data_IF_870526989731
#
_entry.id   IF_870526989731
#
_cell.length_a   1.000
_cell.length_b   1.000
_cell.length_c   1.000
_cell.angle_alpha   90.00
_cell.angle_beta   90.00
_cell.angle_gamma   90.00
#
_symmetry.space_group_name_H-M   'P 1'
#
loop_
_entity.id
_entity.type
_entity.pdbx_description
1 polymer ?
#
# COMPACT_ATOMS: atom_id res chain seq x y z
N UNK A 1 -37.00 -66.01 5.10
CA UNK A 1 -36.85 -64.71 4.45
C UNK A 1 -36.23 -64.09 5.31
N UNK A 2 -35.21 -63.14 5.15
CA UNK A 2 -34.73 -62.54 6.79
C UNK A 2 -34.51 -60.75 6.19
N UNK A 3 -35.96 -59.97 6.47
CA UNK A 3 -35.89 -58.99 6.60
C UNK A 3 -34.76 -57.94 7.01
N UNK A 4 -33.77 -58.16 6.27
CA UNK A 4 -31.88 -56.84 6.96
C UNK A 4 -33.13 -55.53 7.18
N UNK A 5 -33.25 -55.01 8.84
CA UNK A 5 -33.67 -53.90 9.71
C UNK A 5 -32.58 -53.17 8.76
N UNK A 6 -32.35 -51.84 7.85
CA UNK A 6 -31.77 -51.21 7.94
C UNK A 6 -31.76 -50.43 8.61
N UNK A 7 -30.42 -50.20 9.85
CA UNK A 7 -30.37 -49.21 10.77
C UNK A 7 -30.18 -47.72 9.87
N UNK A 8 -31.07 -46.94 9.94
CA UNK A 8 -31.27 -45.15 9.82
C UNK A 8 -30.06 -45.11 10.71
N UNK A 9 -29.11 -44.63 10.80
CA UNK A 9 -27.71 -43.35 11.03
C UNK A 9 -28.81 -41.98 11.61
N UNK A 10 -28.86 -41.90 12.25
CA UNK A 10 -29.50 -40.66 12.84
C UNK A 10 -28.55 -39.18 12.52
N UNK A 11 -28.48 -38.15 11.30
CA UNK A 11 -27.68 -37.73 11.40
C UNK A 11 -28.07 -36.46 12.51
N UNK A 12 -26.81 -36.55 13.39
CA UNK A 12 -27.34 -35.23 14.46
C UNK A 12 -27.23 -34.19 13.91
N UNK A 13 -27.98 -33.35 13.73
CA UNK A 13 -28.02 -31.94 13.41
C UNK A 13 -27.54 -30.79 14.62
N UNK A 14 -27.09 -29.94 13.78
CA UNK A 14 -26.98 -28.52 15.06
C UNK A 14 -28.02 -28.45 15.67
N UNK A 15 -27.93 -27.83 17.04
CA UNK A 15 -28.97 -27.27 17.76
C UNK A 15 -28.98 -26.07 18.05
N UNK A 16 -30.23 -25.37 17.74
CA UNK A 16 -30.74 -23.36 17.68
C UNK A 16 -29.42 -23.05 18.72
N UNK A 17 -29.30 -23.55 19.70
CA UNK A 17 -28.32 -22.74 20.95
C UNK A 17 -26.97 -22.80 20.60
N UNK A 18 -26.56 -23.89 19.60
CA UNK A 18 -25.43 -23.90 19.57
C UNK A 18 -24.93 -23.08 18.65
N UNK A 19 -25.67 -22.83 17.32
CA UNK A 19 -25.59 -21.56 16.75
C UNK A 19 -25.68 -20.55 17.16
N UNK A 20 -26.52 -19.98 18.00
CA UNK A 20 -26.33 -18.32 18.82
C UNK A 20 -25.30 -18.61 19.62
N UNK A 21 -24.50 -19.12 20.20
CA UNK A 21 -23.29 -19.30 20.71
C UNK A 21 -22.00 -18.88 19.99
N UNK A 22 -22.12 -19.61 19.19
CA UNK A 22 -21.13 -19.45 18.18
C UNK A 22 -21.45 -18.07 17.48
N UNK A 23 -22.59 -17.68 17.09
CA UNK A 23 -22.72 -16.12 16.86
C UNK A 23 -22.24 -15.03 18.29
N UNK A 24 -22.32 -15.32 19.00
CA UNK A 24 -21.56 -14.16 20.19
C UNK A 24 -20.54 -14.35 20.50
N UNK A 25 -19.88 -15.67 20.11
CA UNK A 25 -18.57 -15.64 20.23
C UNK A 25 -17.71 -14.56 19.43
N UNK A 26 -18.30 -15.44 17.89
CA UNK A 26 -17.84 -14.44 16.86
C UNK A 26 -18.20 -12.68 16.80
N UNK A 27 -19.48 -12.69 17.34
CA UNK A 27 -19.31 -11.12 17.66
C UNK A 27 -18.39 -10.43 18.69
N UNK A 28 -17.93 -11.21 19.45
CA UNK A 28 -17.13 -10.35 20.50
C UNK A 28 -15.75 -10.09 20.08
N UNK A 29 -15.27 -11.81 19.44
CA UNK A 29 -14.45 -11.45 18.98
C UNK A 29 -13.97 -10.17 17.88
N UNK A 30 -14.80 -10.46 16.62
CA UNK A 30 -15.03 -9.16 15.79
C UNK A 30 -14.89 -7.98 16.19
N UNK A 31 -16.01 -7.68 17.57
CA UNK A 31 -15.67 -6.05 17.94
C UNK A 31 -14.70 -5.64 18.29
N UNK A 32 -13.60 -6.61 18.58
CA UNK A 32 -12.64 -6.43 19.45
C UNK A 32 -11.11 -6.09 18.10
N UNK A 33 -11.56 -6.71 17.10
CA UNK A 33 -10.05 -7.45 16.24
C UNK A 33 -9.97 -5.78 15.05
N UNK A 34 -11.73 -5.59 14.66
CA UNK A 34 -12.09 -4.13 13.72
C UNK A 34 -11.31 -2.95 14.14
N UNK A 35 -11.03 -2.57 14.77
CA UNK A 35 -10.41 -1.20 15.50
C UNK A 35 -8.75 -1.15 15.24
N UNK A 36 -8.05 -2.41 15.45
CA UNK A 36 -7.03 -2.73 15.34
C UNK A 36 -6.47 -3.19 13.80
N UNK A 37 -7.58 -3.58 12.88
CA UNK A 37 -7.26 -3.82 11.87
C UNK A 37 -6.70 -2.82 10.56
N UNK A 38 -8.07 -1.38 11.30
CA UNK A 38 -8.09 -0.03 10.50
C UNK A 38 -6.15 -0.08 10.14
N UNK A 39 -5.69 0.00 11.33
CA UNK A 39 -4.11 0.67 11.41
C UNK A 39 -3.26 -0.14 10.56
N UNK A 40 -3.73 -1.40 10.40
CA UNK A 40 -2.66 -2.15 9.42
C UNK A 40 -3.61 -1.83 8.21
N UNK A 41 -4.38 -1.23 7.85
CA UNK A 41 -4.31 -1.53 6.28
C UNK A 41 -4.34 -0.09 5.58
N UNK A 42 -4.49 0.98 6.71
CA UNK A 42 -3.49 2.52 6.45
C UNK A 42 -1.94 1.80 5.95
N UNK A 43 -1.42 1.50 6.55
CA UNK A 43 0.05 1.03 6.44
C UNK A 43 0.20 0.03 5.52
N UNK A 44 -0.47 -0.74 4.85
CA UNK A 44 -0.48 -1.55 3.52
C UNK A 44 -0.41 -0.64 2.74
N UNK A 45 -1.68 0.51 2.93
CA UNK A 45 -1.87 1.59 1.63
C UNK A 45 -0.50 2.24 1.33
N UNK A 46 0.09 2.98 2.63
CA UNK A 46 1.02 3.36 2.48
C UNK A 46 2.41 2.60 1.83
N UNK A 47 2.57 1.14 2.16
CA UNK A 47 3.56 0.38 1.16
C UNK A 47 3.27 0.06 -0.52
N UNK A 48 2.01 0.38 -0.72
CA UNK A 48 2.26 0.83 -2.05
C UNK A 48 2.54 1.98 -2.81
N UNK A 49 2.37 3.14 -1.90
CA UNK A 49 2.94 4.23 -2.54
C UNK A 49 4.56 4.53 -2.43
N UNK A 50 4.76 3.64 -1.22
CA UNK A 50 6.50 3.73 -1.47
C UNK A 50 7.09 2.81 -2.30
N UNK A 51 6.56 1.54 -3.03
CA UNK A 51 6.90 0.55 -3.87
C UNK A 51 6.89 1.51 -5.23
N UNK A 52 6.00 1.98 -5.53
CA UNK A 52 5.53 2.71 -6.65
C UNK A 52 7.00 4.01 -7.14
N UNK A 53 6.95 4.74 -5.30
CA UNK A 53 8.10 5.32 -5.51
C UNK A 53 9.27 4.90 -5.51
N UNK A 54 10.15 3.94 -4.70
CA UNK A 54 11.20 2.93 -5.64
C UNK A 54 11.24 3.12 -6.92
N UNK A 55 10.29 2.66 -7.62
CA UNK A 55 10.26 2.26 -8.91
C UNK A 55 10.59 3.26 -9.84
N UNK A 56 9.88 4.67 -9.50
CA UNK A 56 9.99 6.01 -10.36
C UNK A 56 11.82 5.81 -9.65
N UNK A 57 12.02 5.80 -9.07
CA UNK A 57 13.51 6.44 -8.35
C UNK A 57 14.39 5.64 -9.09
N UNK A 58 14.20 3.88 -9.04
CA UNK A 58 15.18 3.31 -9.98
C UNK A 58 15.07 3.63 -11.09
N UNK A 59 13.94 3.94 -12.14
CA UNK A 59 13.52 4.41 -13.27
C UNK A 59 14.55 5.12 -13.84
N UNK A 60 14.30 6.58 -13.06
CA UNK A 60 15.13 8.16 -13.01
C UNK A 60 16.59 7.68 -12.86
N UNK A 61 17.25 7.00 -11.93
CA UNK A 61 18.64 6.57 -11.97
C UNK A 61 19.02 5.75 -13.29
N UNK A 62 18.45 4.91 -13.51
CA UNK A 62 18.32 4.07 -15.01
C UNK A 62 18.62 4.67 -15.72
N UNK A 63 18.19 6.12 -15.94
CA UNK A 63 17.72 6.71 -17.41
C UNK A 63 19.35 7.55 -16.84
N UNK A 64 19.51 8.06 -16.25
CA UNK A 64 20.16 9.35 -15.69
C UNK A 64 21.84 8.88 -15.66
N UNK A 65 22.07 7.28 -15.65
CA UNK A 65 23.33 6.66 -15.55
C UNK A 65 23.64 6.03 -17.53
N UNK A 66 22.56 6.22 -18.32
CA UNK A 66 23.02 6.39 -19.45
C UNK A 66 22.79 7.31 -20.19
N UNK A 67 22.08 8.18 -20.04
CA UNK A 67 21.47 9.44 -20.77
C UNK A 67 22.54 10.96 -20.92
N UNK A 68 23.10 11.76 -21.20
CA UNK A 68 23.68 12.80 -21.20
C UNK A 68 22.86 14.15 -20.64
N UNK A 69 21.41 13.74 -20.86
CA UNK A 69 20.12 14.63 -20.36
C UNK A 69 19.56 14.08 -19.50
N UNK A 70 20.07 14.30 -18.10
CA UNK A 70 19.44 14.43 -16.55
C UNK A 70 18.23 14.73 -16.35
N UNK A 71 17.20 13.59 -15.71
CA UNK A 71 16.29 13.95 -14.89
C UNK A 71 16.24 14.52 -13.63
N UNK A 72 15.93 15.76 -13.71
CA UNK A 72 15.72 16.37 -11.95
C UNK A 72 15.19 16.12 -10.89
N UNK A 73 15.58 16.33 -9.94
CA UNK A 73 14.47 16.31 -8.92
C UNK A 73 13.04 16.68 -8.94
N UNK A 74 13.21 17.59 -9.68
CA UNK A 74 12.09 18.85 -10.34
C UNK A 74 10.80 18.32 -11.01
N UNK A 75 11.30 17.30 -12.22
CA UNK A 75 10.55 17.04 -12.59
C UNK A 75 9.60 16.01 -11.87
N UNK A 76 8.26 16.14 -12.75
CA UNK A 76 7.44 15.52 -12.51
C UNK A 76 6.76 14.27 -12.82
N UNK A 77 6.38 13.30 -12.51
CA UNK A 77 5.34 11.62 -12.60
C UNK A 77 5.52 12.19 -14.35
N UNK A 78 4.24 13.10 -14.61
CA UNK A 78 3.70 13.10 -15.71
C UNK A 78 4.80 13.43 -16.62
N UNK A 79 5.51 14.26 -16.40
CA UNK A 79 6.70 14.63 -17.08
C UNK A 79 7.66 13.61 -17.79
N UNK A 80 8.08 12.99 -16.75
CA UNK A 80 8.90 11.64 -16.82
C UNK A 80 7.96 10.56 -18.01
N UNK A 81 6.73 10.53 -17.28
CA UNK A 81 6.39 9.53 -18.38
C UNK A 81 6.47 9.70 -19.65
N UNK A 82 6.11 11.10 -20.18
CA UNK A 82 6.30 11.54 -21.77
C UNK A 82 7.09 11.02 -22.24
N UNK A 83 8.37 10.90 -21.28
CA UNK A 83 9.54 10.95 -22.39
C UNK A 83 9.74 9.09 -22.85
N UNK A 84 9.67 8.85 -24.32
CA UNK A 84 9.76 7.63 -24.49
C UNK A 84 11.16 7.28 -24.03
N UNK A 85 11.97 7.63 -23.99
CA UNK A 85 13.32 6.65 -23.36
C UNK A 85 13.19 5.93 -21.64
N UNK A 86 12.39 6.63 -20.91
CA UNK A 86 12.30 6.72 -19.34
C UNK A 86 10.98 5.47 -19.80
N UNK A 87 10.71 6.08 -20.11
CA UNK A 87 8.93 5.35 -20.56
C UNK A 87 9.00 3.55 -20.19
N UNK A 88 10.12 3.33 -20.99
CA UNK A 88 10.84 1.70 -21.17
C UNK A 88 11.01 1.55 -19.39
N UNK A 89 11.35 1.90 -18.66
CA UNK A 89 12.10 1.48 -17.64
C UNK A 89 10.40 1.80 -16.39
N UNK A 90 9.55 2.19 -17.11
CA UNK A 90 7.85 2.63 -15.89
C UNK A 90 6.82 1.73 -16.60
N UNK A 91 6.93 1.02 -17.97
CA UNK A 91 6.29 0.48 -18.29
C UNK A 91 5.50 -0.52 -17.57
N UNK A 92 5.88 -1.00 -17.20
CA UNK A 92 5.22 -2.87 -16.28
C UNK A 92 5.10 -1.80 -14.72
N UNK A 93 5.18 -0.69 -14.37
CA UNK A 93 5.26 -0.40 -13.15
C UNK A 93 3.42 0.41 -13.25
N UNK A 94 2.99 0.14 -11.84
CA UNK A 94 1.81 0.60 -11.76
C UNK A 94 2.16 1.65 -10.94
N UNK A 95 1.36 2.66 -11.44
CA UNK A 95 1.46 4.67 -10.60
C UNK A 95 0.41 5.09 -10.13
N UNK A 96 -0.65 4.67 -10.15
CA UNK A 96 -1.68 5.16 -9.65
C UNK A 96 -2.24 5.48 -8.30
N UNK A 97 -0.89 5.16 -7.43
CA UNK A 97 -1.22 5.70 -5.86
C UNK A 97 -0.04 6.95 -6.12
N UNK A 98 0.45 7.19 -6.68
CA UNK A 98 1.33 8.80 -7.33
C UNK A 98 0.70 9.81 -7.83
N UNK A 99 0.13 10.57 -7.29
CA UNK A 99 -0.61 11.81 -8.40
C UNK A 99 0.47 11.63 -9.30
N UNK A 100 -0.22 12.79 -10.60
CA UNK A 100 0.74 13.09 -12.02
C UNK A 100 1.34 14.69 -11.55
N UNK A 101 1.21 15.50 -10.61
CA UNK A 101 2.04 16.28 -10.37
C UNK A 101 3.11 15.87 -9.02
N UNK A 102 3.32 14.46 -9.04
CA UNK A 102 4.25 14.35 -8.02
C UNK A 102 6.04 14.48 -8.54
N UNK A 103 6.78 15.20 -7.66
CA UNK A 103 7.87 15.11 -8.39
C UNK A 103 8.90 14.09 -7.68
N UNK A 104 9.85 13.79 -8.54
CA UNK A 104 10.82 12.63 -8.27
C UNK A 104 11.93 13.22 -7.02
N UNK A 105 11.37 14.27 -6.93
CA UNK A 105 12.12 14.84 -5.90
C UNK A 105 11.76 13.95 -3.80
N UNK A 106 9.99 14.45 -4.38
CA UNK A 106 9.03 13.72 -3.24
C UNK A 106 9.11 12.05 -3.36
N UNK A 107 9.36 11.48 -4.39
CA UNK A 107 9.72 9.76 -4.45
C UNK A 107 11.03 9.75 -3.90
N UNK A 108 12.05 10.35 -3.89
CA UNK A 108 13.45 10.16 -3.32
C UNK A 108 13.57 10.63 -1.48
N UNK A 109 12.14 11.17 -1.41
CA UNK A 109 12.16 11.65 -0.29
C UNK A 109 11.69 10.32 0.67
N UNK A 110 10.04 10.25 0.26
CA UNK A 110 10.06 8.72 0.80
C UNK A 110 10.81 7.73 0.94
N UNK A 111 11.63 7.48 -0.10
CA UNK A 111 12.49 6.34 -0.32
C UNK A 111 13.57 6.37 0.56
N UNK A 112 13.98 7.84 1.36
CA UNK A 112 14.35 7.92 2.25
C UNK A 112 14.05 7.76 3.54
N UNK A 113 13.07 7.47 3.84
CA UNK A 113 12.41 7.34 4.56
C UNK A 113 11.49 8.78 5.39
N UNK A 114 11.01 10.00 4.55
CA UNK A 114 10.47 11.23 4.99
C UNK A 114 8.79 10.28 5.01
N UNK A 115 8.13 11.00 6.01
CA UNK A 115 6.40 10.53 6.49
C UNK A 115 5.60 11.34 5.49
N UNK A 116 4.88 10.64 5.32
CA UNK A 116 4.16 10.89 4.32
C UNK A 116 2.49 10.33 4.62
N UNK A 117 1.45 11.04 3.81
CA UNK A 117 0.00 10.82 3.99
C UNK A 117 -0.38 10.44 2.57
N UNK A 118 -1.48 9.67 3.22
CA UNK A 118 -2.62 9.23 1.39
C UNK A 118 -3.88 9.30 2.21
N UNK A 119 -4.47 9.93 0.60
CA UNK A 119 -6.18 10.03 0.99
C UNK A 119 -6.18 8.36 0.83
N UNK A 120 -6.97 8.12 2.36
CA UNK A 120 -7.62 6.73 2.66
C UNK A 120 -9.00 6.12 1.44
N UNK A 121 -9.13 7.05 0.74
CA UNK A 121 -10.58 6.76 -0.19
C UNK A 121 -10.11 6.80 -1.83
N UNK A 122 -8.77 7.41 -2.15
CA UNK A 122 -8.22 7.02 -3.17
C UNK A 122 -7.02 6.27 -3.03
N UNK A 123 -6.43 6.28 -2.15
CA UNK A 123 -4.99 5.41 -1.83
C UNK A 123 -3.93 6.02 -2.51
N UNK A 124 -4.07 7.45 -2.91
CA UNK A 124 -3.42 8.21 -3.39
C UNK A 124 -2.37 9.32 -2.08
N UNK A 125 -1.07 9.37 -3.40
CA UNK A 125 -0.32 10.36 -2.11
C UNK A 125 -0.95 11.77 -2.35
N UNK A 126 -1.01 12.37 -0.66
CA UNK A 126 -1.43 13.71 -0.79
C UNK A 126 0.05 14.55 -0.34
N UNK A 127 0.25 14.65 0.49
CA UNK A 127 1.46 15.24 1.14
C UNK A 127 2.70 14.49 1.03
N UNK A 128 3.76 15.00 1.07
CA UNK A 128 5.04 14.45 1.64
C UNK A 128 5.74 15.62 2.40
N UNK A 129 6.06 14.84 4.20
CA UNK A 129 6.31 16.09 5.15
C UNK A 129 7.74 15.76 4.97
N UNK A 130 8.64 16.60 4.37
CA UNK A 130 9.74 16.40 4.65
C UNK A 130 10.44 16.86 6.27
N UNK A 131 11.47 16.00 6.58
CA UNK A 131 12.08 15.91 7.93
C UNK A 131 12.38 17.61 8.11
N UNK A 132 12.34 17.98 9.09
CA UNK A 132 12.78 19.17 9.72
C UNK A 132 14.33 19.15 9.21
N UNK A 133 14.93 19.42 8.54
CA UNK A 133 16.14 19.77 8.58
C UNK A 133 16.69 20.58 9.44
N UNK A 134 17.14 20.16 11.06
CA UNK A 134 17.23 20.71 11.84
C UNK A 134 18.70 21.59 11.50
N UNK A 135 18.65 22.67 11.00
CA UNK A 135 19.72 23.35 11.09
C UNK A 135 20.42 24.14 12.40
N UNK A 136 21.52 24.24 12.18
CA UNK A 136 22.73 24.63 13.46
C UNK A 136 22.67 24.76 14.67
N UNK A 137 23.46 23.20 14.73
CA UNK A 137 24.57 24.14 15.84
C UNK A 137 25.17 25.36 15.83
N UNK A 138 24.89 26.28 16.29
CA UNK A 138 26.03 27.27 15.90
C UNK A 138 27.20 27.40 16.76
N UNK A 139 28.68 26.56 16.77
CA UNK A 139 29.09 26.64 17.18
C UNK A 139 29.52 28.09 17.75
N UNK A 140 30.12 29.04 18.80
CA UNK A 140 30.67 29.79 19.41
C UNK A 140 31.72 29.30 20.02
#
# INVERSE_FOLDING_TARGET
MRIGLRKEKCKKGFTLIELIVVMCIIGILAGTLIPQISGYITEAKKLKVLDQSRSVVMAVESYNLKSTSKISKSDTIISIKSRSEVSKYLKDVNLTNLNEGTTVGECYSIVNGSEFEIDESTEKLTNVISPVQNQTVTQH
#
